data_IF_664069132500
#
_entry.id   IF_664069132500
#
_cell.length_a   1.000
_cell.length_b   1.000
_cell.length_c   1.000
_cell.angle_alpha   90.00
_cell.angle_beta   90.00
_cell.angle_gamma   90.00
#
_symmetry.space_group_name_H-M   'P 1'
#
loop_
_entity.id
_entity.type
_entity.pdbx_description
1 polymer ?
#
# COMPACT_ATOMS: atom_id res chain seq x y z
N UNK A 1 -3.11 32.39 -28.68
CA UNK A 1 -3.19 31.21 -27.97
C UNK A 1 -4.39 31.77 -26.70
N UNK A 2 -5.28 30.73 -26.98
CA UNK A 2 -6.27 30.10 -26.59
C UNK A 2 -6.09 29.97 -25.50
N UNK A 3 -7.13 30.60 -24.34
CA UNK A 3 -6.92 30.50 -22.63
C UNK A 3 -7.52 29.57 -22.60
N UNK A 4 -6.64 27.84 -21.89
CA UNK A 4 -7.99 27.27 -21.21
C UNK A 4 -8.71 27.90 -20.31
N UNK A 5 -10.46 27.29 -20.21
CA UNK A 5 -10.85 27.83 -18.62
C UNK A 5 -10.69 26.79 -17.66
N UNK A 6 -10.94 27.60 -16.59
CA UNK A 6 -10.42 26.45 -14.97
C UNK A 6 -11.20 25.53 -15.12
N UNK A 7 -12.21 25.09 -15.75
CA UNK A 7 -12.93 23.40 -16.15
C UNK A 7 -12.22 22.83 -16.83
N UNK A 8 -11.41 23.15 -18.30
CA UNK A 8 -11.00 22.23 -19.00
C UNK A 8 -9.14 22.22 -18.28
N UNK A 9 -8.68 22.91 -17.85
CA UNK A 9 -7.58 22.64 -17.13
C UNK A 9 -7.78 21.49 -15.96
N UNK A 10 -9.19 21.33 -15.26
CA UNK A 10 -9.39 20.22 -14.48
C UNK A 10 -9.06 19.26 -15.43
N UNK A 11 -9.92 19.11 -16.04
CA UNK A 11 -10.21 17.80 -16.63
C UNK A 11 -9.38 17.39 -17.85
N UNK A 12 -8.14 18.40 -17.92
CA UNK A 12 -7.05 17.90 -18.57
C UNK A 12 -6.02 17.15 -17.64
N UNK A 13 -6.03 17.60 -16.35
CA UNK A 13 -5.56 17.51 -14.97
C UNK A 13 -5.95 15.87 -14.53
N UNK A 14 -7.38 15.84 -14.44
CA UNK A 14 -8.27 14.76 -14.55
C UNK A 14 -7.62 13.13 -15.20
N UNK A 15 -7.51 13.58 -16.94
CA UNK A 15 -7.35 13.23 -18.10
C UNK A 15 -6.09 12.60 -17.78
N UNK A 16 -4.87 13.26 -17.35
CA UNK A 16 -3.33 13.31 -17.63
C UNK A 16 -3.45 12.15 -16.12
N UNK A 17 -3.76 12.17 -14.96
CA UNK A 17 -3.78 11.13 -13.57
C UNK A 17 -4.61 10.10 -13.56
N UNK A 18 -5.75 9.53 -14.64
CA UNK A 18 -6.90 8.32 -14.26
C UNK A 18 -5.87 7.60 -14.57
N UNK A 19 -5.04 7.60 -15.66
CA UNK A 19 -4.32 6.17 -16.05
C UNK A 19 -3.09 5.37 -15.18
N UNK A 20 -2.38 6.22 -14.83
CA UNK A 20 -1.77 5.81 -13.90
C UNK A 20 -2.11 5.50 -12.12
N UNK A 21 -3.30 6.54 -12.01
CA UNK A 21 -4.11 5.94 -11.08
C UNK A 21 -4.75 4.60 -11.03
N UNK A 22 -5.16 4.35 -12.17
CA UNK A 22 -5.94 3.03 -12.36
C UNK A 22 -5.01 1.83 -12.13
N UNK A 23 -3.91 2.18 -12.41
CA UNK A 23 -3.10 0.98 -12.30
C UNK A 23 -2.42 1.24 -10.85
N UNK A 24 -2.30 1.93 -10.37
CA UNK A 24 -2.34 2.22 -8.99
C UNK A 24 -3.20 1.67 -7.70
N UNK A 25 -4.72 1.37 -8.69
CA UNK A 25 -5.71 0.72 -8.07
C UNK A 25 -5.39 -0.46 -7.95
N UNK A 26 -5.14 -1.34 -8.68
CA UNK A 26 -4.77 -2.52 -9.21
C UNK A 26 -3.82 -3.29 -8.54
N UNK A 27 -2.69 -2.35 -8.91
CA UNK A 27 -1.81 -3.21 -8.08
C UNK A 27 -1.52 -2.73 -6.35
N UNK A 28 -2.51 -2.35 -5.63
CA UNK A 28 -2.95 -1.76 -4.35
C UNK A 28 -3.71 -3.10 -3.87
N UNK A 29 -4.63 -3.46 -4.98
CA UNK A 29 -5.72 -4.52 -4.89
C UNK A 29 -4.66 -5.76 -5.01
N UNK A 30 -3.93 -6.04 -5.84
CA UNK A 30 -2.93 -7.27 -5.54
C UNK A 30 -2.23 -7.34 -4.44
N UNK A 31 -2.09 -6.02 -3.66
CA UNK A 31 -0.67 -6.04 -2.80
C UNK A 31 -1.67 -6.59 -1.65
N UNK A 32 -3.12 -5.83 -1.52
CA UNK A 32 -3.61 -6.65 -0.13
C UNK A 32 -4.17 -8.02 -0.19
N UNK A 33 -4.25 -8.28 -1.46
CA UNK A 33 -4.78 -10.50 -1.73
C UNK A 33 -3.31 -10.93 -1.07
N UNK A 34 -2.08 -10.59 -0.97
CA UNK A 34 -0.92 -10.43 -0.53
C UNK A 34 -0.38 -10.27 0.70
N UNK A 35 -0.94 -9.24 1.19
CA UNK A 35 -1.12 -8.98 2.94
C UNK A 35 -2.38 -9.39 3.73
N UNK A 36 -3.08 -10.37 3.19
CA UNK A 36 -4.32 -11.22 3.66
C UNK A 36 -3.18 -12.48 3.97
N UNK A 37 -2.65 -13.28 3.32
CA UNK A 37 -1.94 -14.25 3.16
C UNK A 37 -0.88 -13.99 4.28
N UNK A 38 -0.06 -13.21 4.01
CA UNK A 38 1.06 -12.82 4.87
C UNK A 38 1.01 -12.72 6.29
N UNK A 39 0.13 -11.47 6.76
CA UNK A 39 -0.33 -10.71 8.02
C UNK A 39 -0.25 -12.51 9.11
N UNK A 40 -0.97 -13.29 8.91
CA UNK A 40 -1.10 -14.36 9.91
C UNK A 40 0.67 -14.75 10.18
N UNK A 41 1.21 -14.40 8.71
CA UNK A 41 2.91 -15.06 9.06
C UNK A 41 3.43 -14.55 9.77
N UNK A 42 3.69 -13.03 9.53
CA UNK A 42 4.26 -11.92 10.32
C UNK A 42 3.57 -12.26 11.38
N UNK A 43 2.68 -12.33 11.97
CA UNK A 43 2.23 -12.12 13.60
C UNK A 43 2.49 -13.40 13.92
N UNK A 44 2.83 -14.61 13.73
CA UNK A 44 3.13 -15.75 14.01
C UNK A 44 4.92 -15.38 13.99
N UNK A 45 5.85 -14.98 13.30
CA UNK A 45 7.24 -14.69 12.94
C UNK A 45 7.65 -13.67 14.14
N UNK A 46 6.35 -12.75 14.87
CA UNK A 46 6.81 -11.75 15.90
C UNK A 46 6.59 -12.76 17.16
N UNK A 47 5.73 -13.46 16.87
CA UNK A 47 5.64 -14.37 18.38
C UNK A 47 6.98 -15.34 18.30
N UNK A 48 7.86 -15.72 17.53
CA UNK A 48 7.94 -16.49 17.33
C UNK A 48 9.59 -15.44 17.65
N UNK A 49 9.56 -14.64 17.99
CA UNK A 49 10.59 -12.94 17.99
C UNK A 49 11.75 -12.75 17.30
N UNK A 50 11.21 -12.95 15.84
CA UNK A 50 12.17 -12.68 14.33
C UNK A 50 11.99 -10.89 14.82
N UNK A 51 12.84 -10.69 14.64
CA UNK A 51 12.95 -9.34 14.85
C UNK A 51 12.22 -8.37 14.01
N UNK A 52 11.76 -7.41 13.55
CA UNK A 52 11.13 -6.26 12.71
C UNK A 52 11.82 -6.24 11.85
N UNK A 53 13.14 -5.64 12.22
CA UNK A 53 13.89 -5.32 10.94
C UNK A 53 14.35 -6.46 9.61
N UNK A 54 14.01 -7.81 10.84
CA UNK A 54 14.61 -8.90 9.84
C UNK A 54 12.80 -9.58 8.86
N UNK A 55 12.12 -9.17 9.57
CA UNK A 55 10.38 -9.11 8.95
C UNK A 55 10.84 -8.03 7.87
N UNK A 56 10.70 -6.87 7.80
CA UNK A 56 11.27 -5.87 6.73
C UNK A 56 11.86 -6.25 5.61
N UNK A 57 12.92 -6.73 6.05
CA UNK A 57 14.09 -6.97 5.03
C UNK A 57 13.57 -8.06 4.32
N UNK A 58 12.69 -8.98 4.65
CA UNK A 58 12.32 -10.18 3.92
C UNK A 58 11.08 -9.97 3.40
N UNK A 59 10.27 -8.92 3.78
CA UNK A 59 8.68 -8.86 3.35
C UNK A 59 8.37 -7.32 2.74
N UNK A 60 9.40 -6.75 2.60
CA UNK A 60 8.91 -4.89 2.49
C UNK A 60 8.24 -4.36 2.88
N UNK A 61 7.67 -5.01 4.64
CA UNK A 61 6.39 -4.33 5.46
C UNK A 61 7.20 -3.49 6.23
N UNK A 62 7.05 -2.59 6.65
CA UNK A 62 7.66 -1.80 7.94
C UNK A 62 7.49 -1.69 8.83
N UNK A 63 8.65 -1.81 9.95
CA UNK A 63 8.30 -2.62 11.24
C UNK A 63 6.96 -1.38 12.17
N UNK A 64 6.58 -0.68 11.74
CA UNK A 64 5.24 -0.57 12.17
C UNK A 64 3.95 -0.74 12.21
N UNK A 65 3.69 -1.14 10.56
CA UNK A 65 2.93 -1.86 10.19
C UNK A 65 3.03 -3.57 10.58
N UNK A 66 4.25 -3.90 10.30
CA UNK A 66 4.22 -5.58 11.10
C UNK A 66 4.43 -5.37 13.06
N UNK A 67 4.18 -4.53 13.24
CA UNK A 67 4.21 -4.11 14.59
C UNK A 67 2.13 -4.26 14.73
N UNK A 68 1.86 -3.45 13.99
CA UNK A 68 0.48 -3.37 14.74
C UNK A 68 -0.30 -4.51 14.07
N UNK A 69 -0.06 -5.65 13.08
CA UNK A 69 -0.55 -6.43 12.94
C UNK A 69 -0.17 -7.52 14.17
N UNK A 70 0.67 -7.28 14.73
CA UNK A 70 1.27 -8.65 15.89
C UNK A 70 0.12 -8.22 16.77
N UNK A 71 -0.02 -6.82 17.19
CA UNK A 71 -1.07 -6.16 18.38
C UNK A 71 -2.30 -6.32 18.40
N UNK A 72 -2.85 -7.56 18.82
CA UNK A 72 -4.42 -7.16 19.15
C UNK A 72 -5.56 -5.78 18.79
N UNK A 73 -5.73 -5.91 17.75
CA UNK A 73 -6.52 -4.75 17.46
C UNK A 73 -7.97 -5.77 17.91
N UNK A 74 -8.59 -4.69 19.11
CA UNK A 74 -9.46 -5.26 20.05
C UNK A 74 -10.95 -5.20 19.05
#
# INVERSE_FOLDING_TARGET
MTQKSPAELRAEAEAAIKPLGQQRIELLARLEEIERDLRPLIKEAVRMEVPYRRITELTGVAPNTARAWSTKTK
#
